data_IF_980642855295
#
_entry.id   IF_980642855295
#
_cell.length_a   1.000
_cell.length_b   1.000
_cell.length_c   1.000
_cell.angle_alpha   90.00
_cell.angle_beta   90.00
_cell.angle_gamma   90.00
#
_symmetry.space_group_name_H-M   'P 1'
#
loop_
_entity.id
_entity.type
_entity.pdbx_description
1 polymer ?
#
# COMPACT_ATOMS: atom_id res chain seq x y z
N UNK A 1 -93.97 -43.01 17.11
CA UNK A 1 -92.57 -44.10 16.55
C UNK A 1 -91.49 -43.82 16.79
N UNK A 2 -91.03 -45.10 17.59
CA UNK A 2 -89.23 -44.49 17.55
C UNK A 2 -88.72 -43.53 17.77
N UNK A 3 -87.82 -43.48 19.35
CA UNK A 3 -86.34 -43.43 19.95
C UNK A 3 -85.42 -42.36 19.35
N UNK A 4 -84.92 -41.48 20.59
CA UNK A 4 -83.60 -41.57 21.18
C UNK A 4 -82.24 -41.46 20.16
N UNK A 5 -81.72 -40.55 20.33
CA UNK A 5 -80.34 -40.47 21.45
C UNK A 5 -79.36 -39.69 20.89
N UNK A 6 -78.88 -38.83 21.92
CA UNK A 6 -77.20 -38.69 22.35
C UNK A 6 -76.25 -37.29 21.64
N UNK A 7 -76.74 -36.46 22.16
CA UNK A 7 -75.24 -35.48 23.04
C UNK A 7 -74.09 -35.86 22.60
N UNK A 8 -73.32 -34.60 22.62
CA UNK A 8 -71.90 -34.66 23.34
C UNK A 8 -70.75 -33.79 21.98
N UNK A 9 -70.78 -32.21 22.32
CA UNK A 9 -69.52 -31.71 22.61
C UNK A 9 -68.37 -31.90 21.59
N UNK A 10 -67.94 -30.48 21.29
CA UNK A 10 -66.33 -30.60 20.25
C UNK A 10 -66.54 -29.45 19.54
N UNK A 11 -65.69 -28.26 20.60
CA UNK A 11 -64.75 -27.88 21.01
C UNK A 11 -63.96 -26.51 19.89
N UNK A 12 -63.89 -25.40 20.22
CA UNK A 12 -63.59 -24.21 20.37
C UNK A 12 -62.14 -24.53 19.74
N UNK A 13 -61.32 -23.91 18.83
CA UNK A 13 -60.55 -23.16 17.83
C UNK A 13 -60.64 -21.87 17.39
N UNK A 14 -60.50 -20.90 18.00
CA UNK A 14 -60.54 -19.47 17.74
C UNK A 14 -59.30 -18.75 17.98
N UNK A 15 -58.30 -19.57 17.84
CA UNK A 15 -56.94 -18.84 17.94
C UNK A 15 -55.68 -19.37 16.55
N UNK A 16 -56.20 -19.07 15.78
CA UNK A 16 -54.95 -18.44 14.43
C UNK A 16 -54.77 -17.35 14.26
N UNK A 17 -55.80 -16.53 13.70
CA UNK A 17 -55.79 -15.52 13.24
C UNK A 17 -55.02 -14.03 13.93
N UNK A 18 -54.57 -14.23 15.13
CA UNK A 18 -53.45 -12.88 15.84
C UNK A 18 -52.12 -13.08 15.72
N UNK A 19 -51.27 -14.24 15.32
CA UNK A 19 -50.21 -14.49 15.03
C UNK A 19 -49.50 -14.14 13.92
N UNK A 20 -50.05 -14.20 12.92
CA UNK A 20 -49.91 -13.61 11.39
C UNK A 20 -49.70 -12.40 10.99
N UNK A 21 -50.01 -11.52 11.83
CA UNK A 21 -49.87 -9.92 11.30
C UNK A 21 -48.62 -9.41 11.91
N UNK A 22 -47.95 -9.87 13.28
CA UNK A 22 -47.22 -9.57 13.92
C UNK A 22 -45.50 -10.01 13.59
N UNK A 23 -45.83 -11.36 12.40
CA UNK A 23 -44.20 -11.91 11.75
C UNK A 23 -44.52 -11.41 10.60
N UNK A 24 -45.57 -10.68 10.03
CA UNK A 24 -45.02 -9.86 8.44
C UNK A 24 -45.03 -8.35 8.49
N UNK A 25 -44.86 -7.72 9.81
CA UNK A 25 -44.21 -6.43 9.62
C UNK A 25 -43.09 -6.07 10.37
N UNK A 26 -42.02 -7.31 10.91
CA UNK A 26 -40.79 -7.58 11.44
C UNK A 26 -40.13 -8.12 10.54
N UNK A 27 -40.80 -8.45 9.06
CA UNK A 27 -39.98 -9.17 7.88
C UNK A 27 -39.83 -8.49 6.46
N UNK A 28 -40.60 -7.18 7.05
CA UNK A 28 -40.45 -6.09 6.04
C UNK A 28 -39.65 -5.12 6.09
N UNK A 29 -38.52 -5.12 7.09
CA UNK A 29 -37.81 -4.36 7.69
C UNK A 29 -36.13 -5.04 7.91
N UNK A 30 -36.02 -5.60 7.54
CA UNK A 30 -34.67 -6.17 7.22
C UNK A 30 -34.02 -6.32 5.80
N UNK A 31 -34.80 -5.94 4.55
CA UNK A 31 -34.50 -6.01 3.22
C UNK A 31 -33.98 -4.47 3.04
N UNK A 32 -33.75 -3.90 3.94
CA UNK A 32 -32.73 -2.27 3.48
C UNK A 32 -31.30 -2.58 4.07
N UNK A 33 -31.25 -3.88 5.21
CA UNK A 33 -29.82 -4.41 4.77
C UNK A 33 -29.02 -4.85 3.63
N UNK A 34 -28.79 -4.42 2.97
CA UNK A 34 -28.00 -4.84 1.64
C UNK A 34 -27.61 -3.76 1.02
N UNK A 35 -26.09 -4.15 1.56
CA UNK A 35 -24.64 -3.58 1.43
C UNK A 35 -24.80 -3.30 0.51
N UNK A 36 -24.53 -1.51 -0.04
CA UNK A 36 -23.84 -0.80 -0.50
C UNK A 36 -22.55 -0.61 -0.22
N UNK A 37 -21.76 -1.78 0.33
CA UNK A 37 -20.37 -1.88 0.04
C UNK A 37 -20.13 -1.08 -1.84
N UNK A 38 -20.10 0.49 -1.38
CA UNK A 38 -19.26 1.19 -2.33
C UNK A 38 -18.05 0.74 -2.74
N UNK A 39 -17.61 -0.16 -3.15
CA UNK A 39 -16.20 -0.42 -3.92
C UNK A 39 -15.86 1.42 -3.69
N UNK A 40 -14.95 1.55 -2.58
CA UNK A 40 -14.67 2.93 -3.01
C UNK A 40 -13.27 2.36 -4.16
N UNK A 41 -13.29 2.13 -4.82
CA UNK A 41 -12.87 2.00 -6.24
C UNK A 41 -11.60 3.25 -5.83
N UNK A 42 -10.57 3.14 -5.41
CA UNK A 42 -9.79 4.15 -4.71
C UNK A 42 -9.16 4.30 -6.40
N UNK A 43 -9.86 5.75 -7.16
CA UNK A 43 -9.72 5.51 -8.36
C UNK A 43 -8.29 6.45 -8.90
N UNK A 44 -7.55 4.94 -9.39
CA UNK A 44 -6.35 5.03 -9.50
C UNK A 44 -5.70 6.52 -10.31
N UNK A 45 -4.60 7.21 -10.43
CA UNK A 45 -4.36 8.26 -11.57
C UNK A 45 -4.42 7.59 -12.51
N UNK A 46 -4.93 8.15 -13.71
CA UNK A 46 -5.52 8.33 -14.76
C UNK A 46 -4.27 8.33 -15.98
N UNK A 47 -3.78 7.83 -16.50
CA UNK A 47 -2.55 7.91 -17.51
C UNK A 47 -2.33 8.96 -18.35
N UNK A 48 -3.88 9.96 -18.61
CA UNK A 48 -4.09 10.84 -19.31
C UNK A 48 -3.84 12.09 -18.07
N UNK A 49 -3.85 11.54 -16.57
CA UNK A 49 -3.70 12.99 -15.84
C UNK A 49 -1.85 13.32 -15.77
N UNK A 50 -1.30 12.17 -16.26
CA UNK A 50 -0.11 12.69 -16.36
C UNK A 50 0.54 13.55 -17.22
N UNK A 51 1.76 14.50 -16.70
CA UNK A 51 2.09 15.88 -17.24
C UNK A 51 2.73 14.96 -18.22
N UNK A 52 3.47 15.06 -19.51
CA UNK A 52 3.94 15.13 -20.99
C UNK A 52 5.45 14.54 -20.56
N UNK A 53 6.10 15.16 -19.28
CA UNK A 53 7.85 14.85 -19.09
C UNK A 53 7.56 13.59 -17.97
N UNK A 54 6.26 13.32 -17.09
CA UNK A 54 6.28 12.18 -16.55
C UNK A 54 5.93 11.19 -17.56
N UNK A 55 4.90 10.93 -18.32
CA UNK A 55 4.54 9.95 -19.41
C UNK A 55 5.63 9.69 -20.31
N UNK A 56 6.47 10.49 -20.46
CA UNK A 56 8.07 10.33 -21.46
C UNK A 56 9.13 9.18 -20.61
N UNK A 57 8.86 9.44 -19.13
CA UNK A 57 9.45 8.70 -18.11
C UNK A 57 8.97 6.99 -17.99
N UNK A 58 7.61 6.98 -17.59
CA UNK A 58 6.90 6.42 -17.25
C UNK A 58 6.39 5.38 -19.01
N UNK A 59 6.87 5.80 -19.86
CA UNK A 59 6.32 5.31 -21.08
C UNK A 59 6.02 3.68 -21.52
N UNK A 60 7.41 2.91 -20.70
CA UNK A 60 7.35 1.47 -20.97
C UNK A 60 6.97 0.77 -20.11
N UNK A 61 5.30 1.57 -19.13
CA UNK A 61 4.38 1.05 -18.19
C UNK A 61 3.09 1.51 -18.84
N UNK A 62 2.93 2.13 -19.61
CA UNK A 62 1.72 2.61 -20.40
C UNK A 62 0.36 1.76 -20.22
N UNK A 63 0.80 0.83 -21.15
CA UNK A 63 0.06 -0.36 -21.10
C UNK A 63 -0.58 -1.01 -19.86
N UNK A 64 0.02 -1.44 -18.71
CA UNK A 64 0.38 -1.60 -17.74
C UNK A 64 -0.33 -0.77 -16.34
N UNK A 65 -0.32 0.75 -16.55
CA UNK A 65 -0.51 1.77 -15.63
C UNK A 65 -1.64 1.33 -14.86
N UNK A 66 -2.65 0.96 -15.73
CA UNK A 66 -4.28 0.96 -15.01
C UNK A 66 -4.13 -0.17 -14.07
N UNK A 67 -3.47 -1.27 -14.12
CA UNK A 67 -3.56 -2.69 -13.76
C UNK A 67 -2.97 -2.14 -12.40
N UNK A 68 -1.84 -1.27 -12.20
CA UNK A 68 -1.03 -1.15 -10.88
C UNK A 68 -1.63 -0.78 -9.92
N UNK A 69 -1.34 -0.87 -8.62
CA UNK A 69 -2.73 -0.37 -7.25
C UNK A 69 -2.33 1.24 -7.58
N UNK A 70 -3.02 1.92 -6.52
CA UNK A 70 -2.77 3.34 -6.11
C UNK A 70 -1.73 3.73 -5.44
N UNK A 71 -1.14 3.23 -4.63
CA UNK A 71 0.19 3.62 -4.03
C UNK A 71 1.18 3.14 -5.23
N UNK A 72 1.37 2.31 -5.67
CA UNK A 72 2.50 1.98 -6.92
C UNK A 72 2.25 3.17 -7.85
N UNK A 73 1.11 2.84 -8.57
CA UNK A 73 1.33 4.58 -9.24
C UNK A 73 1.51 5.73 -8.61
N UNK A 74 1.25 6.13 -7.52
CA UNK A 74 1.68 7.34 -6.79
C UNK A 74 3.15 7.19 -6.41
N UNK A 75 3.79 6.03 -6.11
CA UNK A 75 4.92 6.19 -6.10
C UNK A 75 6.03 6.09 -7.00
N UNK A 76 5.35 5.61 -8.39
CA UNK A 76 6.10 5.50 -9.78
C UNK A 76 5.73 7.01 -10.33
N UNK A 77 4.66 7.92 -10.24
CA UNK A 77 4.62 9.32 -10.41
C UNK A 77 5.50 10.34 -9.71
N UNK A 78 5.08 10.15 -8.15
CA UNK A 78 6.41 10.91 -7.60
C UNK A 78 8.10 10.70 -7.75
N UNK A 79 8.26 9.55 -7.99
CA UNK A 79 9.87 9.51 -8.94
C UNK A 79 9.80 10.02 -10.39
N UNK A 80 9.24 9.93 -10.71
CA UNK A 80 8.97 10.59 -12.17
C UNK A 80 9.22 12.45 -12.78
N UNK A 81 8.36 12.46 -11.50
CA UNK A 81 8.54 14.25 -10.71
C UNK A 81 9.61 14.77 -10.34
N UNK A 82 10.33 13.63 -9.45
CA UNK A 82 11.87 14.27 -8.78
C UNK A 82 12.75 13.63 -10.05
N UNK A 83 12.50 12.78 -11.05
CA UNK A 83 13.58 12.79 -12.08
C UNK A 83 13.17 13.46 -13.09
N UNK A 84 12.30 14.39 -13.42
CA UNK A 84 12.36 15.83 -14.31
C UNK A 84 12.58 16.98 -13.73
N UNK A 85 13.03 17.02 -12.24
CA UNK A 85 13.14 18.20 -11.34
C UNK A 85 14.77 17.97 -11.49
N UNK A 86 15.51 16.89 -11.78
CA UNK A 86 16.75 16.81 -11.87
C UNK A 86 17.74 17.67 -12.55
N UNK A 87 18.21 18.14 -12.47
CA UNK A 87 19.54 19.11 -13.29
C UNK A 87 19.98 17.77 -14.63
N UNK A 88 20.76 17.70 -15.69
CA UNK A 88 21.37 17.29 -16.77
C UNK A 88 22.84 16.42 -15.60
N UNK A 89 22.95 16.95 -14.92
CA UNK A 89 24.54 16.57 -14.26
C UNK A 89 23.98 15.34 -13.29
N UNK A 90 22.76 15.99 -12.46
CA UNK A 90 22.71 14.87 -11.41
C UNK A 90 21.66 13.83 -12.31
N UNK A 91 20.76 13.99 -13.45
CA UNK A 91 20.69 12.83 -14.14
C UNK A 91 21.72 11.84 -14.81
N UNK A 92 22.92 12.39 -14.86
CA UNK A 92 23.97 11.80 -15.19
C UNK A 92 24.59 10.85 -14.02
N UNK A 93 24.91 11.51 -13.25
CA UNK A 93 25.33 10.77 -11.44
C UNK A 93 24.73 9.95 -11.43
N UNK A 94 22.80 10.17 -11.54
CA UNK A 94 22.28 8.88 -10.99
C UNK A 94 21.84 7.60 -12.14
N UNK A 95 22.17 7.70 -13.22
CA UNK A 95 22.67 6.92 -14.47
C UNK A 95 24.12 5.79 -13.99
N UNK A 96 24.59 6.89 -13.38
CA UNK A 96 25.87 6.05 -13.03
C UNK A 96 25.39 5.61 -12.01
N UNK A 97 24.98 5.51 -10.72
CA UNK A 97 24.79 5.02 -9.71
C UNK A 97 24.11 3.91 -9.98
N UNK A 98 22.96 3.88 -10.86
CA UNK A 98 22.09 2.62 -11.22
C UNK A 98 22.90 1.84 -11.99
N UNK A 99 24.07 2.26 -12.69
CA UNK A 99 24.62 1.18 -13.81
C UNK A 99 25.53 0.60 -12.68
N UNK A 100 26.16 0.48 -11.65
CA UNK A 100 27.00 0.05 -9.99
C UNK A 100 25.68 -0.61 -9.74
N UNK A 101 24.27 -0.28 -9.36
CA UNK A 101 23.26 -1.20 -8.82
C UNK A 101 23.32 -2.18 -9.70
N UNK A 102 22.93 -2.09 -10.65
CA UNK A 102 22.38 -3.33 -11.94
C UNK A 102 23.56 -4.70 -11.48
N UNK A 103 24.86 -4.12 -11.53
CA UNK A 103 25.70 -5.18 -11.30
C UNK A 103 26.09 -5.76 -10.29
N UNK A 104 25.22 -5.16 -9.07
CA UNK A 104 25.65 -5.69 -8.02
C UNK A 104 24.98 -7.53 -7.95
N UNK A 105 25.53 -8.46 -7.14
CA UNK A 105 24.50 -9.69 -6.99
C UNK A 105 23.40 -9.60 -6.35
N UNK A 106 22.53 -10.70 -5.88
CA UNK A 106 21.27 -10.63 -5.36
C UNK A 106 21.77 -10.39 -3.42
N UNK A 107 22.79 -11.06 -2.94
CA UNK A 107 23.03 -10.54 -1.90
C UNK A 107 23.21 -9.40 -1.53
N UNK A 108 24.03 -9.04 -2.25
CA UNK A 108 24.43 -7.35 -1.99
C UNK A 108 23.53 -6.32 -2.30
N UNK A 109 22.22 -6.87 -3.42
CA UNK A 109 21.30 -5.96 -3.25
C UNK A 109 20.89 -6.36 -1.89
N UNK A 110 20.45 -7.52 -1.45
CA UNK A 110 19.45 -7.53 -0.54
C UNK A 110 20.11 -7.08 1.06
N UNK A 111 21.19 -6.94 1.12
CA UNK A 111 22.11 -6.45 2.36
C UNK A 111 22.34 -4.80 2.31
N UNK A 112 21.98 -4.17 1.26
CA UNK A 112 22.01 -2.64 0.80
C UNK A 112 20.42 -2.17 1.49
N UNK A 113 19.20 -3.44 0.76
CA UNK A 113 18.24 -2.77 1.10
C UNK A 113 17.52 -3.21 2.62
N UNK A 114 18.42 -4.09 3.51
CA UNK A 114 18.36 -4.16 4.64
C UNK A 114 18.65 -3.07 5.36
N UNK A 115 19.78 -2.82 5.25
CA UNK A 115 20.82 -0.95 5.60
C UNK A 115 20.17 0.06 5.39
N UNK A 116 19.21 0.13 4.46
CA UNK A 116 18.58 1.38 4.18
C UNK A 116 17.36 1.25 4.67
N UNK A 117 16.30 0.01 5.07
CA UNK A 117 15.58 0.10 5.83
C UNK A 117 15.86 0.48 6.85
N UNK A 118 17.32 0.27 8.01
CA UNK A 118 17.27 0.37 8.91
C UNK A 118 17.69 1.95 8.86
N UNK A 119 18.15 2.94 8.15
CA UNK A 119 18.24 4.02 7.82
C UNK A 119 16.77 4.78 8.05
N UNK A 120 16.13 4.81 7.12
CA UNK A 120 14.95 4.77 7.12
C UNK A 120 14.11 5.18 8.11
N UNK A 121 14.29 3.65 9.32
CA UNK A 121 13.51 3.91 10.46
C UNK A 121 14.26 4.77 11.94
N UNK A 122 15.63 5.41 11.53
CA UNK A 122 16.02 6.23 12.16
C UNK A 122 15.08 7.76 12.40
N UNK A 123 15.66 8.19 13.49
CA UNK A 123 14.81 9.36 13.39
C UNK A 123 15.47 10.67 12.53
N UNK A 124 15.25 11.86 12.10
CA UNK A 124 14.89 12.55 11.41
C UNK A 124 16.34 13.37 11.55
N UNK A 125 16.96 13.59 12.64
CA UNK A 125 17.76 14.30 13.50
C UNK A 125 19.49 13.26 12.94
N UNK A 126 19.09 12.06 13.71
CA UNK A 126 19.97 11.00 13.49
C UNK A 126 20.63 10.70 12.27
N UNK A 127 19.33 10.82 11.00
CA UNK A 127 19.79 10.92 9.83
C UNK A 127 20.26 12.08 8.90
N UNK A 128 20.26 13.09 10.07
CA UNK A 128 20.88 14.49 9.45
C UNK A 128 21.86 14.58 9.92
N UNK A 129 22.29 13.81 11.22
CA UNK A 129 23.68 13.51 11.70
C UNK A 129 24.76 12.87 10.77
N UNK A 130 24.10 12.14 10.77
CA UNK A 130 24.63 10.40 10.18
C UNK A 130 24.91 10.83 8.82
N UNK A 131 24.32 12.14 7.79
CA UNK A 131 24.84 12.61 6.49
C UNK A 131 25.67 13.68 6.41
N UNK A 132 25.58 14.37 7.54
CA UNK A 132 26.86 15.50 8.06
C UNK A 132 27.99 14.65 8.10
N UNK A 133 27.98 13.73 9.39
CA UNK A 133 29.79 12.98 9.24
C UNK A 133 29.99 12.46 8.29
N UNK A 134 29.02 11.78 7.00
CA UNK A 134 29.49 10.80 6.01
C UNK A 134 29.86 11.98 5.46
N UNK A 135 29.71 13.11 4.94
CA UNK A 135 30.29 14.40 4.52
C UNK A 135 31.37 14.87 4.93
N UNK A 136 31.99 15.02 5.95
CA UNK A 136 32.86 15.36 6.44
C UNK A 136 34.06 13.84 6.24
N UNK A 137 33.70 12.67 6.67
CA UNK A 137 34.36 11.40 6.07
C UNK A 137 34.96 11.34 4.33
N UNK A 138 33.94 12.03 3.53
CA UNK A 138 34.34 12.06 2.42
C UNK A 138 35.13 13.27 2.15
N UNK A 139 35.59 14.25 2.73
CA UNK A 139 36.74 15.19 2.66
C UNK A 139 37.99 15.05 3.41
N UNK A 140 37.73 13.97 3.97
CA UNK A 140 38.87 13.65 4.62
C UNK A 140 39.89 13.22 3.83
N UNK A 141 41.31 13.20 4.22
CA UNK A 141 42.53 12.17 3.23
C UNK A 141 42.11 10.63 2.97
N UNK A 142 42.84 10.26 1.29
CA UNK A 142 42.22 8.78 1.57
C UNK A 142 42.90 7.29 2.70
N UNK A 143 44.10 8.17 3.10
CA UNK A 143 44.89 7.21 4.00
C UNK A 143 44.00 7.52 5.94
N UNK A 144 43.81 8.29 6.08
CA UNK A 144 42.88 8.62 7.29
C UNK A 144 41.27 8.27 6.42
N UNK A 145 40.83 7.97 5.94
CA UNK A 145 39.81 7.52 5.48
C UNK A 145 39.88 5.70 5.65
N UNK A 146 40.91 5.22 4.86
CA UNK A 146 41.53 3.82 5.62
C UNK A 146 41.59 3.88 6.59
N UNK A 147 42.48 4.28 7.88
CA UNK A 147 42.14 3.95 8.94
C UNK A 147 40.73 3.77 9.71
N UNK A 148 40.32 4.72 9.74
CA UNK A 148 38.68 4.46 10.13
C UNK A 148 38.15 3.34 9.40
N UNK A 149 38.35 3.20 8.58
CA UNK A 149 37.57 1.85 8.06
C UNK A 149 38.15 0.68 9.00
N UNK A 150 39.57 0.63 8.33
CA UNK A 150 40.33 -0.58 9.14
C UNK A 150 39.73 -0.55 10.71
N UNK A 151 39.58 0.53 11.75
CA UNK A 151 39.07 0.62 12.85
C UNK A 151 37.79 0.25 13.05
N UNK A 152 36.82 0.57 12.02
CA UNK A 152 35.36 0.31 12.43
C UNK A 152 35.36 -1.40 12.28
N UNK A 153 35.67 -1.89 11.20
CA UNK A 153 35.85 -3.48 10.76
C UNK A 153 36.67 -4.43 12.34
N UNK A 154 37.23 -3.57 12.80
CA UNK A 154 38.14 -4.16 14.04
C UNK A 154 37.21 -4.52 14.92
N UNK A 155 36.33 -3.24 15.37
CA UNK A 155 35.63 -3.00 16.49
C UNK A 155 34.22 -3.76 16.15
N UNK A 156 33.70 -4.24 15.59
CA UNK A 156 32.60 -5.06 14.90
C UNK A 156 32.48 -6.59 14.41
N UNK A 157 33.72 -6.75 14.78
CA UNK A 157 34.26 -8.56 14.58
C UNK A 157 33.89 -9.11 15.82
#
# INVERSE_FOLDING_TARGET
MKTLSFYKSGRMEVLQTRKKIINLTLLLLVVIFSETLAWCQESGIEWDALSSGEKQILASLQDKWNTLSLETQNRLNAGARKWNALSVKQKKSFKQKLQTWKQKSKDQKNLIRKQFKKFQNLPDTTKQLLRYTYEDFKHLSPEKQMSLLTMHNETHR
#
